data_IF_527854187633
#
_entry.id   IF_527854187633
#
_cell.length_a   1.000
_cell.length_b   1.000
_cell.length_c   1.000
_cell.angle_alpha   90.00
_cell.angle_beta   90.00
_cell.angle_gamma   90.00
#
_symmetry.space_group_name_H-M   'P 1'
#
loop_
_entity.id
_entity.type
_entity.pdbx_description
1 polymer ?
#
# COMPACT_ATOMS: atom_id res chain seq x y z
N UNK A 1 -33.48 -21.40 -41.60
CA UNK A 1 -34.26 -21.76 -40.47
C UNK A 1 -33.82 -23.37 -40.25
N UNK A 2 -33.95 -23.22 -39.44
CA UNK A 2 -33.33 -25.02 -38.40
C UNK A 2 -32.48 -25.69 -38.73
N UNK A 3 -31.34 -25.59 -38.13
CA UNK A 3 -31.09 -26.14 -36.90
C UNK A 3 -30.47 -27.91 -37.46
N UNK A 4 -29.25 -27.98 -36.58
CA UNK A 4 -28.83 -29.54 -36.42
C UNK A 4 -27.57 -28.86 -34.99
N UNK A 5 -28.19 -28.91 -33.45
CA UNK A 5 -27.31 -29.00 -32.74
C UNK A 5 -26.78 -30.01 -32.06
N UNK A 6 -25.93 -30.62 -31.86
CA UNK A 6 -25.40 -31.92 -31.62
C UNK A 6 -23.90 -32.30 -32.08
N UNK A 7 -22.69 -31.83 -31.34
CA UNK A 7 -21.61 -32.85 -31.08
C UNK A 7 -20.96 -32.21 -30.10
N UNK A 8 -21.09 -32.24 -28.93
CA UNK A 8 -20.36 -33.32 -27.80
C UNK A 8 -19.06 -33.17 -27.81
N UNK A 9 -18.95 -32.48 -26.98
CA UNK A 9 -17.34 -32.89 -25.87
C UNK A 9 -16.00 -32.73 -26.54
N UNK A 10 -15.85 -31.34 -26.49
CA UNK A 10 -14.37 -31.02 -26.20
C UNK A 10 -13.56 -31.63 -25.07
N UNK A 11 -12.60 -32.20 -25.55
CA UNK A 11 -11.62 -32.56 -24.59
C UNK A 11 -10.55 -31.70 -23.58
N UNK A 12 -10.65 -31.38 -22.74
CA UNK A 12 -9.36 -31.29 -21.99
C UNK A 12 -8.94 -32.24 -20.81
N UNK A 13 -8.41 -33.17 -20.77
CA UNK A 13 -7.88 -33.90 -19.62
C UNK A 13 -6.35 -33.62 -20.06
N UNK A 14 -5.46 -33.49 -18.89
CA UNK A 14 -3.98 -32.97 -18.59
C UNK A 14 -3.95 -31.47 -17.77
N UNK A 15 -2.91 -31.35 -16.81
CA UNK A 15 -2.29 -32.65 -16.41
C UNK A 15 -1.67 -31.42 -14.81
N UNK A 16 -2.88 -31.58 -13.94
CA UNK A 16 -2.26 -31.67 -12.38
C UNK A 16 -0.96 -32.33 -11.89
N UNK A 17 0.45 -31.55 -12.59
CA UNK A 17 1.11 -31.80 -12.19
C UNK A 17 1.87 -32.22 -10.66
N UNK A 18 1.63 -32.51 -9.74
CA UNK A 18 2.44 -33.25 -8.80
C UNK A 18 3.82 -32.98 -8.57
N UNK A 19 3.62 -32.52 -7.61
CA UNK A 19 4.78 -32.90 -6.42
C UNK A 19 4.73 -32.53 -5.32
N UNK A 20 4.52 -33.82 -5.15
CA UNK A 20 4.82 -34.26 -3.39
C UNK A 20 4.70 -35.90 -3.51
N UNK A 21 5.64 -36.44 -3.53
CA UNK A 21 5.77 -38.05 -2.95
C UNK A 21 7.01 -37.71 -2.29
N UNK A 22 7.20 -37.53 -1.08
CA UNK A 22 8.23 -38.29 -0.25
C UNK A 22 7.89 -39.38 0.48
N UNK A 23 7.65 -40.30 0.43
CA UNK A 23 7.14 -41.47 2.04
C UNK A 23 8.03 -41.34 2.60
N UNK A 24 8.00 -41.15 4.00
CA UNK A 24 8.48 -41.40 4.97
C UNK A 24 7.58 -42.09 5.85
N UNK A 25 7.64 -43.40 6.09
CA UNK A 25 6.61 -44.02 7.56
C UNK A 25 7.28 -44.05 9.16
N UNK A 26 6.42 -43.60 9.56
CA UNK A 26 7.04 -43.23 10.67
C UNK A 26 5.99 -42.51 11.59
N UNK A 27 5.42 -42.74 12.12
CA UNK A 27 4.59 -42.63 14.10
C UNK A 27 4.56 -40.83 14.10
N UNK A 28 3.33 -40.46 14.29
CA UNK A 28 2.81 -39.54 15.73
C UNK A 28 3.59 -38.12 15.73
N UNK A 29 1.97 -37.15 15.18
CA UNK A 29 2.21 -35.71 15.30
C UNK A 29 2.27 -35.11 13.82
N UNK A 30 1.17 -34.61 13.59
CA UNK A 30 1.15 -33.66 12.40
C UNK A 30 1.01 -31.88 13.41
N UNK A 31 2.54 -31.68 13.76
CA UNK A 31 2.13 -30.13 13.91
C UNK A 31 2.47 -29.30 12.51
N UNK A 32 1.36 -29.18 11.81
CA UNK A 32 1.03 -28.14 11.00
C UNK A 32 0.88 -26.70 11.52
N UNK A 33 1.52 -26.38 12.01
CA UNK A 33 0.75 -24.66 12.75
C UNK A 33 0.02 -24.24 11.90
N UNK A 34 -1.26 -24.07 11.93
CA UNK A 34 -2.57 -23.08 10.93
C UNK A 34 -2.09 -21.91 11.43
N UNK A 35 -1.10 -21.86 10.32
CA UNK A 35 -0.85 -19.91 10.04
C UNK A 35 -2.13 -19.28 9.51
N UNK A 36 -2.76 -18.88 10.69
CA UNK A 36 -3.52 -17.40 10.52
C UNK A 36 -3.87 -17.18 9.06
N UNK A 37 -4.72 -17.22 8.21
CA UNK A 37 -4.76 -16.51 6.97
C UNK A 37 -3.91 -14.98 7.36
N UNK A 38 -3.44 -14.22 6.58
CA UNK A 38 -2.01 -13.01 6.67
C UNK A 38 -3.36 -11.87 6.28
N UNK A 39 -3.88 -10.76 7.09
CA UNK A 39 -4.62 -10.06 6.82
C UNK A 39 -3.73 -8.90 6.33
N UNK A 40 -4.33 -7.96 5.13
CA UNK A 40 -3.67 -7.01 4.51
C UNK A 40 -3.21 -6.10 6.00
N UNK A 41 -2.28 -6.04 6.29
CA UNK A 41 -2.18 -4.74 7.43
C UNK A 41 -1.64 -5.81 8.94
N UNK A 42 -0.71 -7.04 8.63
CA UNK A 42 -0.42 -7.36 9.78
C UNK A 42 0.97 -7.34 10.46
N UNK A 43 1.71 -6.27 9.15
CA UNK A 43 3.16 -6.32 8.65
C UNK A 43 3.52 -4.73 9.90
N UNK A 44 2.52 -4.55 10.44
CA UNK A 44 3.49 -3.07 11.02
C UNK A 44 3.49 -3.96 12.49
N UNK A 45 4.56 -3.75 13.17
CA UNK A 45 5.24 -4.25 14.09
C UNK A 45 4.89 -3.40 15.57
N UNK A 46 3.96 -2.40 15.43
CA UNK A 46 3.31 -1.37 16.36
C UNK A 46 2.26 -1.05 16.68
N UNK A 47 1.24 -2.28 15.61
CA UNK A 47 -0.02 -2.03 15.66
C UNK A 47 -0.84 -2.87 16.91
N UNK A 48 -1.56 -1.78 17.98
CA UNK A 48 -2.07 -2.12 18.88
C UNK A 48 -3.20 -2.97 18.62
N UNK A 49 -3.18 -4.70 19.15
CA UNK A 49 -4.28 -5.77 18.64
C UNK A 49 -5.54 -5.37 19.59
N UNK A 50 -5.60 -3.71 20.15
CA UNK A 50 -6.91 -3.75 21.22
C UNK A 50 -7.50 -2.12 20.29
N UNK A 51 -6.90 -2.12 19.32
CA UNK A 51 -7.37 -0.80 18.37
C UNK A 51 -8.71 -1.01 18.13
N UNK A 52 -10.34 -0.07 18.27
CA UNK A 52 -11.31 0.26 17.74
C UNK A 52 -11.57 0.42 16.12
N UNK A 53 -11.57 -0.50 15.73
CA UNK A 53 -12.00 0.40 14.05
C UNK A 53 -12.28 1.43 13.54
N UNK A 54 -11.96 2.49 12.69
CA UNK A 54 -12.15 3.46 12.69
C UNK A 54 -13.55 3.85 12.21
N UNK A 55 -14.63 4.83 12.66
CA UNK A 55 -15.83 4.65 12.29
C UNK A 55 -15.48 5.49 10.41
N UNK A 56 -16.93 5.42 9.74
CA UNK A 56 -16.87 5.95 8.52
C UNK A 56 -16.30 7.58 8.66
N UNK A 57 -17.44 8.12 9.69
CA UNK A 57 -17.02 9.21 9.44
C UNK A 57 -15.64 9.68 9.53
N UNK A 58 -14.62 9.01 10.86
CA UNK A 58 -13.43 9.45 10.90
C UNK A 58 -12.49 8.86 9.69
N UNK A 59 -13.24 8.15 8.78
CA UNK A 59 -12.44 7.66 7.25
C UNK A 59 -12.18 8.56 6.68
N UNK A 60 -13.29 9.48 6.33
CA UNK A 60 -13.93 10.16 5.38
C UNK A 60 -13.59 11.66 5.43
N UNK A 61 -13.14 11.83 7.06
CA UNK A 61 -12.51 13.19 7.71
C UNK A 61 -10.79 12.96 7.48
N UNK A 62 -10.16 11.96 7.56
CA UNK A 62 -9.05 11.70 7.03
C UNK A 62 -8.35 11.14 6.05
N UNK A 63 -9.41 11.53 5.31
CA UNK A 63 -9.50 11.44 3.43
C UNK A 63 -9.58 12.70 3.21
N UNK A 64 -9.87 13.77 3.69
CA UNK A 64 -10.64 15.51 3.89
C UNK A 64 -9.23 15.93 3.48
N UNK A 65 -8.59 15.37 5.01
CA UNK A 65 -7.60 16.17 5.49
C UNK A 65 -5.86 15.43 4.49
N UNK A 66 -6.01 14.13 4.04
CA UNK A 66 -4.78 13.75 3.58
C UNK A 66 -5.46 14.66 1.94
N UNK A 67 -6.12 14.94 1.78
CA UNK A 67 -5.71 15.43 -0.29
C UNK A 67 -5.76 17.08 0.11
N UNK A 68 -6.39 17.77 1.13
CA UNK A 68 -5.71 19.10 1.90
C UNK A 68 -4.44 19.05 1.88
N UNK A 69 -3.41 18.15 2.54
CA UNK A 69 -2.27 18.05 2.83
C UNK A 69 -1.49 18.03 1.65
N UNK A 70 -1.95 17.07 0.88
CA UNK A 70 -1.05 16.53 -0.67
C UNK A 70 -1.35 18.01 -1.51
N UNK A 71 -2.37 18.78 -1.51
CA UNK A 71 -2.41 19.90 -2.24
C UNK A 71 -1.75 21.12 -1.72
N UNK A 72 -1.69 21.22 -0.45
CA UNK A 72 -0.63 22.06 0.00
C UNK A 72 0.97 21.56 -0.23
N UNK A 73 1.00 20.65 -0.12
CA UNK A 73 1.99 19.94 -0.35
C UNK A 73 2.92 20.04 -1.91
N UNK A 74 1.90 20.00 -3.25
CA UNK A 74 1.73 20.27 -4.42
C UNK A 74 2.74 22.24 -4.33
N UNK A 75 1.72 22.66 -3.94
CA UNK A 75 1.80 24.28 -4.09
C UNK A 75 3.36 24.52 -3.55
N UNK A 76 4.03 24.18 -2.31
CA UNK A 76 5.21 24.23 -1.67
C UNK A 76 6.15 23.97 -2.69
N UNK A 77 6.43 22.59 -2.97
CA UNK A 77 7.47 22.03 -3.72
C UNK A 77 7.04 22.99 -5.28
N UNK A 78 6.00 23.22 -5.80
CA UNK A 78 6.11 24.14 -6.85
C UNK A 78 6.66 25.49 -6.81
N UNK A 79 6.33 25.69 -5.89
CA UNK A 79 7.07 27.20 -5.36
C UNK A 79 8.49 27.04 -4.79
N UNK A 80 9.36 25.87 -4.12
CA UNK A 80 10.69 25.71 -3.79
C UNK A 80 11.29 25.75 -5.08
N UNK A 81 10.57 24.96 -6.30
CA UNK A 81 11.52 24.47 -7.84
C UNK A 81 11.39 26.26 -8.29
N UNK A 82 10.39 26.89 -8.34
CA UNK A 82 10.45 28.19 -8.83
C UNK A 82 11.60 29.10 -8.44
N UNK A 83 11.96 29.17 -7.24
CA UNK A 83 13.11 29.81 -6.32
C UNK A 83 14.31 29.03 -6.57
N UNK A 84 14.56 27.42 -7.07
CA UNK A 84 15.65 26.83 -7.65
C UNK A 84 16.33 27.44 -8.83
N UNK A 85 14.74 27.37 -9.77
CA UNK A 85 15.24 27.75 -11.22
C UNK A 85 15.77 29.24 -11.50
N UNK A 86 15.10 30.17 -10.92
CA UNK A 86 15.16 31.70 -10.51
C UNK A 86 16.53 31.86 -10.06
N UNK A 87 16.81 31.42 -9.12
CA UNK A 87 18.33 31.17 -8.01
C UNK A 87 19.85 30.70 -8.81
N UNK A 88 20.74 31.53 -9.21
CA UNK A 88 21.86 30.86 -9.58
C UNK A 88 22.44 30.00 -8.86
N UNK A 89 22.38 28.74 -9.20
CA UNK A 89 22.44 27.48 -8.18
C UNK A 89 24.11 27.53 -6.97
N UNK A 90 24.69 28.65 -7.75
CA UNK A 90 26.35 28.54 -7.29
C UNK A 90 26.33 30.06 -6.33
N UNK A 91 25.36 30.64 -5.56
CA UNK A 91 25.83 32.32 -5.48
C UNK A 91 25.00 32.16 -3.83
N UNK A 92 23.72 31.49 -3.59
CA UNK A 92 22.95 31.68 -2.11
C UNK A 92 22.14 30.70 -2.23
N UNK A 93 22.43 29.88 -1.40
CA UNK A 93 21.59 28.60 -0.95
C UNK A 93 20.39 29.72 0.33
N UNK A 94 19.53 29.85 -0.08
CA UNK A 94 18.45 30.87 0.82
C UNK A 94 18.13 30.12 2.01
N UNK A 95 18.27 31.10 3.24
CA UNK A 95 17.28 30.44 4.20
C UNK A 95 15.72 29.93 4.43
N UNK A 96 14.82 30.79 3.02
CA UNK A 96 14.13 30.84 2.79
C UNK A 96 13.53 29.49 2.14
N UNK A 97 14.24 28.86 1.58
CA UNK A 97 14.46 27.36 0.56
C UNK A 97 14.78 26.03 1.59
N UNK A 98 15.72 26.22 2.80
CA UNK A 98 15.61 25.39 3.35
C UNK A 98 14.37 25.36 4.35
N UNK A 99 13.83 26.54 4.75
CA UNK A 99 12.34 26.50 5.89
C UNK A 99 11.76 25.29 4.72
N UNK A 100 11.43 26.21 3.37
CA UNK A 100 9.95 25.53 2.52
C UNK A 100 10.62 24.17 2.35
N UNK A 101 11.81 23.22 2.42
CA UNK A 101 11.94 22.01 2.72
C UNK A 101 11.30 21.06 3.83
N UNK A 102 12.04 22.32 4.76
CA UNK A 102 11.17 21.28 6.28
C UNK A 102 9.98 21.45 6.14
N UNK A 103 9.47 22.66 5.78
CA UNK A 103 7.44 22.42 5.64
C UNK A 103 7.48 21.10 5.16
N UNK A 104 7.80 21.16 3.71
CA UNK A 104 7.70 19.93 3.12
C UNK A 104 7.77 18.40 4.01
N UNK A 105 8.42 18.58 4.19
CA UNK A 105 9.26 17.30 5.24
C UNK A 105 8.12 16.69 6.22
N UNK A 106 7.35 17.74 7.38
CA UNK A 106 6.86 18.03 7.94
C UNK A 106 5.43 17.55 7.55
N UNK A 107 4.84 18.21 6.37
CA UNK A 107 3.47 17.82 5.70
C UNK A 107 3.29 16.67 5.09
N UNK A 108 4.92 16.13 4.78
CA UNK A 108 4.89 14.91 4.08
C UNK A 108 4.41 13.84 5.72
N UNK A 109 5.62 13.99 6.07
CA UNK A 109 4.97 12.75 7.43
C UNK A 109 3.63 12.69 7.96
N UNK A 110 3.09 13.86 8.41
CA UNK A 110 1.57 14.22 8.60
C UNK A 110 0.69 13.91 7.84
N UNK A 111 1.23 13.18 6.37
CA UNK A 111 0.20 12.36 5.64
C UNK A 111 0.20 11.25 5.53
N UNK A 112 1.88 10.68 5.82
CA UNK A 112 2.09 9.20 6.29
C UNK A 112 1.33 9.04 7.68
N UNK A 113 1.32 9.54 8.46
CA UNK A 113 0.93 9.59 9.92
C UNK A 113 -0.70 9.76 9.93
N UNK A 114 -1.38 9.78 8.74
CA UNK A 114 -3.05 9.96 8.62
C UNK A 114 -3.22 9.37 8.02
N UNK A 115 -2.28 8.60 7.11
CA UNK A 115 -2.85 7.55 5.63
C UNK A 115 -2.93 6.41 6.77
N UNK A 116 -2.29 6.04 7.49
CA UNK A 116 -2.28 4.62 8.54
C UNK A 116 -2.99 4.65 9.65
N UNK A 117 -4.29 5.69 9.81
CA UNK A 117 -5.66 5.68 10.43
C UNK A 117 -4.97 5.65 11.60
#
# INVERSE_FOLDING_TARGET
MQQSRRSLLGTIAGVAAAFSMVAIVGRGQDPFPKTPPLRPGDDDPNRNPNAKPPTKVLLEENQKDIKKNIEKLFELASQLKEQVEKTDATTVLSLSMVKKAEEIEKLARQIKDRAKG
#
